data_IF_027587749820
#
_entry.id   IF_027587749820
#
_cell.length_a   1.000
_cell.length_b   1.000
_cell.length_c   1.000
_cell.angle_alpha   90.00
_cell.angle_beta   90.00
_cell.angle_gamma   90.00
#
_symmetry.space_group_name_H-M   'P 1'
#
loop_
_entity.id
_entity.type
_entity.pdbx_description
1 polymer ?
#
# COMPACT_ATOMS: atom_id res chain seq x y z
N UNK A 1 -36.37 -62.99 -59.78
CA UNK A 1 -35.26 -62.82 -61.02
C UNK A 1 -34.49 -62.16 -61.02
N UNK A 2 -33.58 -62.00 -60.10
CA UNK A 2 -32.04 -62.61 -60.55
C UNK A 2 -31.50 -61.50 -61.32
N UNK A 3 -30.06 -60.95 -60.20
CA UNK A 3 -28.76 -60.75 -61.21
C UNK A 3 -28.75 -59.75 -62.37
N UNK A 4 -28.08 -58.53 -61.27
CA UNK A 4 -26.44 -58.01 -61.90
C UNK A 4 -25.99 -58.32 -63.06
N UNK A 5 -25.68 -57.95 -63.69
CA UNK A 5 -24.55 -57.83 -64.69
C UNK A 5 -24.00 -56.10 -65.69
N UNK A 6 -22.99 -55.50 -65.63
CA UNK A 6 -22.42 -54.84 -66.44
C UNK A 6 -21.91 -54.03 -66.03
N UNK A 7 -20.57 -53.75 -65.69
CA UNK A 7 -19.35 -52.40 -66.19
C UNK A 7 -19.00 -52.58 -67.69
N UNK A 8 -18.52 -51.86 -68.42
CA UNK A 8 -17.31 -51.16 -68.05
C UNK A 8 -17.43 -49.32 -68.36
N UNK A 9 -16.77 -48.80 -68.07
CA UNK A 9 -15.10 -48.30 -68.69
C UNK A 9 -14.73 -46.86 -67.93
N UNK A 10 -13.18 -46.75 -68.42
CA UNK A 10 -12.53 -46.23 -67.11
C UNK A 10 -12.15 -44.76 -67.97
N UNK A 11 -11.69 -43.93 -66.97
CA UNK A 11 -10.16 -42.65 -67.60
C UNK A 11 -10.73 -41.73 -66.13
N UNK A 12 -9.74 -41.43 -65.08
CA UNK A 12 -8.64 -40.71 -65.26
C UNK A 12 -8.67 -39.60 -66.77
N UNK A 13 -9.70 -38.55 -66.02
CA UNK A 13 -8.75 -37.07 -66.24
C UNK A 13 -10.06 -36.44 -65.62
N UNK A 14 -9.90 -35.87 -64.56
CA UNK A 14 -10.17 -34.24 -63.61
C UNK A 14 -10.12 -34.25 -62.73
N UNK A 15 -8.56 -34.81 -62.25
CA UNK A 15 -8.04 -33.76 -61.08
C UNK A 15 -7.27 -33.15 -61.83
N UNK A 16 -8.00 -31.40 -61.32
CA UNK A 16 -8.07 -30.45 -61.23
C UNK A 16 -9.38 -29.66 -61.11
N UNK A 17 -9.02 -28.13 -60.49
CA UNK A 17 -10.54 -27.31 -60.43
C UNK A 17 -11.77 -28.16 -59.46
N UNK A 18 -11.34 -28.70 -58.45
CA UNK A 18 -12.40 -28.89 -57.43
C UNK A 18 -11.77 -28.72 -55.90
N UNK A 19 -10.52 -28.05 -55.61
CA UNK A 19 -9.92 -27.94 -54.45
C UNK A 19 -9.53 -26.57 -54.17
N UNK A 20 -10.17 -25.64 -53.96
CA UNK A 20 -10.31 -24.82 -53.75
C UNK A 20 -11.61 -23.83 -52.61
N UNK A 21 -12.87 -24.51 -52.81
CA UNK A 21 -13.82 -23.96 -51.83
C UNK A 21 -14.44 -24.69 -51.35
N UNK A 22 -14.32 -25.31 -50.78
CA UNK A 22 -14.85 -26.50 -49.86
C UNK A 22 -13.78 -27.16 -48.17
N UNK A 23 -13.06 -26.14 -48.26
CA UNK A 23 -11.77 -26.55 -47.12
C UNK A 23 -11.63 -25.29 -46.02
N UNK A 24 -12.84 -24.61 -45.49
CA UNK A 24 -12.72 -23.62 -44.86
C UNK A 24 -13.89 -23.67 -43.77
N UNK A 25 -14.39 -24.55 -43.51
CA UNK A 25 -15.60 -24.92 -42.20
C UNK A 25 -15.20 -26.45 -42.19
N UNK A 26 -14.94 -26.62 -40.94
CA UNK A 26 -14.30 -27.87 -40.06
C UNK A 26 -12.94 -28.91 -40.26
N UNK A 27 -12.34 -27.82 -39.27
CA UNK A 27 -10.74 -28.75 -38.05
C UNK A 27 -9.88 -27.51 -37.69
N UNK A 28 -10.77 -26.80 -36.47
CA UNK A 28 -9.86 -26.52 -35.69
C UNK A 28 -10.18 -25.94 -33.89
N UNK A 29 -11.27 -26.66 -33.51
CA UNK A 29 -11.62 -26.62 -32.14
C UNK A 29 -10.49 -27.13 -31.42
N UNK A 30 -9.44 -26.87 -31.11
CA UNK A 30 -8.77 -27.10 -29.99
C UNK A 30 -8.28 -26.10 -29.48
N UNK A 31 -8.05 -26.48 -27.65
CA UNK A 31 -7.98 -26.30 -26.80
C UNK A 31 -7.44 -24.87 -26.95
N UNK A 32 -8.02 -23.71 -26.61
CA UNK A 32 -6.68 -22.67 -26.57
C UNK A 32 -6.11 -22.11 -25.10
N UNK A 33 -4.61 -23.14 -25.86
CA UNK A 33 -3.51 -22.75 -24.93
C UNK A 33 -3.25 -21.42 -24.96
N UNK A 34 -3.47 -20.94 -23.59
CA UNK A 34 -3.23 -19.78 -23.56
C UNK A 34 -1.98 -19.35 -24.41
N UNK A 35 -1.22 -18.08 -25.61
CA UNK A 35 -0.12 -17.75 -25.91
C UNK A 35 0.12 -17.30 -24.20
N UNK A 36 1.64 -17.73 -24.27
CA UNK A 36 2.33 -16.46 -23.18
C UNK A 36 2.42 -15.67 -23.85
N UNK A 37 2.26 -14.51 -23.56
CA UNK A 37 2.28 -12.88 -23.64
C UNK A 37 3.74 -12.76 -23.15
N UNK A 38 4.42 -11.77 -23.90
CA UNK A 38 5.82 -11.58 -23.34
C UNK A 38 5.92 -10.47 -23.01
N UNK A 39 5.21 -10.87 -21.17
CA UNK A 39 5.26 -10.40 -20.25
C UNK A 39 7.35 -10.21 -20.09
N UNK A 40 7.89 -9.05 -19.91
CA UNK A 40 9.33 -9.47 -19.61
C UNK A 40 9.38 -9.52 -18.28
N UNK A 41 10.88 -10.15 -17.59
CA UNK A 41 10.49 -10.59 -16.05
C UNK A 41 10.22 -9.98 -15.43
N UNK A 42 9.65 -9.98 -14.31
CA UNK A 42 8.65 -9.82 -13.15
C UNK A 42 9.78 -7.88 -12.76
N UNK A 43 9.03 -7.90 -11.52
CA UNK A 43 10.13 -6.72 -11.28
C UNK A 43 11.05 -7.54 -10.32
N UNK A 44 10.15 -8.43 -8.97
CA UNK A 44 11.43 -9.18 -8.73
C UNK A 44 11.91 -10.15 -9.18
N UNK A 45 11.75 -10.59 -10.63
CA UNK A 45 12.36 -11.78 -11.33
C UNK A 45 14.10 -10.79 -11.82
N UNK A 46 13.51 -9.33 -11.86
CA UNK A 46 14.87 -8.41 -12.34
C UNK A 46 15.79 -7.99 -11.26
N UNK A 47 15.23 -7.92 -10.36
CA UNK A 47 16.07 -7.48 -8.85
C UNK A 47 16.65 -8.78 -8.44
N UNK A 48 16.20 -10.15 -8.61
CA UNK A 48 17.12 -11.23 -8.15
C UNK A 48 18.12 -11.68 -9.71
N UNK A 49 17.75 -11.28 -10.62
CA UNK A 49 18.87 -11.33 -11.94
C UNK A 49 19.87 -10.13 -11.17
N UNK A 50 19.50 -9.15 -10.97
CA UNK A 50 20.39 -7.86 -10.66
C UNK A 50 21.81 -8.69 -8.84
N UNK A 51 20.80 -9.46 -8.46
CA UNK A 51 21.60 -9.73 -7.09
C UNK A 51 22.19 -11.26 -7.77
N UNK A 52 21.99 -11.88 -8.80
CA UNK A 52 22.84 -12.75 -9.11
C UNK A 52 24.61 -12.37 -9.79
N UNK A 53 24.05 -10.60 -10.13
CA UNK A 53 25.52 -10.09 -10.45
C UNK A 53 26.56 -9.45 -9.77
N UNK A 54 25.43 -9.01 -8.33
CA UNK A 54 26.46 -8.03 -7.41
C UNK A 54 25.37 -8.45 -6.11
N UNK A 55 25.95 -8.01 -4.96
CA UNK A 55 24.74 -8.36 -3.49
C UNK A 55 24.05 -6.75 -3.36
N UNK A 56 24.48 -5.69 -4.04
CA UNK A 56 24.17 -4.71 -3.90
C UNK A 56 23.08 -4.58 -5.20
N UNK A 57 21.62 -4.23 -5.26
CA UNK A 57 20.72 -4.14 -6.08
C UNK A 57 19.92 -2.50 -5.90
N UNK A 58 20.11 -1.72 -6.90
CA UNK A 58 19.64 0.11 -6.81
C UNK A 58 18.72 -0.19 -8.31
N UNK A 59 17.34 0.39 -7.50
CA UNK A 59 16.52 0.81 -9.08
C UNK A 59 17.28 2.12 -9.94
N UNK A 60 16.90 1.94 -11.10
CA UNK A 60 17.48 3.45 -11.81
C UNK A 60 17.15 4.52 -11.23
N UNK A 61 15.97 4.49 -10.91
CA UNK A 61 15.14 5.87 -9.75
C UNK A 61 15.96 6.40 -8.81
N UNK A 62 16.72 5.15 -8.24
CA UNK A 62 17.21 6.00 -6.49
C UNK A 62 18.85 5.61 -6.96
N UNK A 63 19.28 5.77 -8.60
CA UNK A 63 21.15 5.97 -8.69
C UNK A 63 21.93 7.08 -7.89
N UNK A 64 21.00 8.37 -8.18
CA UNK A 64 21.28 9.56 -6.89
C UNK A 64 21.60 9.32 -5.71
N UNK A 65 20.77 8.44 -5.41
CA UNK A 65 20.26 8.28 -3.81
C UNK A 65 21.81 7.64 -3.27
N UNK A 66 21.95 6.51 -4.19
CA UNK A 66 23.29 5.46 -4.02
C UNK A 66 23.77 5.47 -5.18
N UNK A 67 24.87 6.46 -4.95
CA UNK A 67 26.13 6.74 -6.54
C UNK A 67 26.82 5.57 -6.29
N UNK A 68 27.62 5.30 -7.20
CA UNK A 68 28.32 3.52 -8.01
C UNK A 68 29.51 3.69 -7.31
N UNK A 69 29.73 4.67 -6.79
CA UNK A 69 31.19 4.70 -5.82
C UNK A 69 31.09 4.04 -4.64
N UNK A 70 29.46 4.55 -3.99
CA UNK A 70 29.18 4.11 -2.70
C UNK A 70 28.63 2.69 -2.65
N UNK A 71 27.88 1.94 -4.01
CA UNK A 71 27.38 0.68 -4.35
C UNK A 71 28.44 -0.16 -4.39
N UNK A 72 29.69 0.07 -5.30
CA UNK A 72 30.87 -0.64 -4.86
C UNK A 72 31.71 -0.51 -3.68
N UNK A 73 31.80 0.27 -3.36
CA UNK A 73 31.98 0.16 -1.49
C UNK A 73 31.26 -0.56 -0.58
N UNK A 74 29.97 -0.85 -0.90
CA UNK A 74 29.23 -1.78 -0.19
C UNK A 74 29.00 -2.93 -0.21
N UNK A 75 29.35 -3.22 -1.99
CA UNK A 75 29.30 -4.69 -2.33
C UNK A 75 31.31 -5.34 -1.74
N UNK A 76 31.95 -4.55 -1.99
CA UNK A 76 33.27 -5.17 -1.13
C UNK A 76 33.01 -5.36 -0.13
N UNK A 77 32.47 -4.21 0.78
CA UNK A 77 32.12 -4.71 2.30
C UNK A 77 31.28 -5.79 2.34
N UNK A 78 30.35 -6.09 1.74
CA UNK A 78 29.83 -7.22 1.73
C UNK A 78 30.35 -8.58 1.82
N UNK A 79 31.03 -8.75 0.49
CA UNK A 79 32.00 -9.66 -0.10
C UNK A 79 32.87 -10.33 1.17
N UNK A 80 33.71 -9.13 2.12
CA UNK A 80 34.98 -8.87 2.94
C UNK A 80 34.00 -10.11 4.08
N UNK A 81 32.43 -10.09 4.62
CA UNK A 81 32.54 -10.67 5.36
C UNK A 81 32.13 -11.83 5.36
N UNK A 82 32.41 -12.39 4.40
CA UNK A 82 31.47 -13.60 3.62
C UNK A 82 30.56 -14.68 3.79
N UNK A 83 29.68 -13.76 4.26
CA UNK A 83 28.68 -14.02 4.35
C UNK A 83 27.42 -13.45 3.10
N UNK A 84 26.44 -14.58 2.96
CA UNK A 84 25.39 -14.11 2.00
C UNK A 84 24.39 -13.16 2.32
N UNK A 85 24.77 -12.19 1.83
CA UNK A 85 24.02 -10.72 2.65
C UNK A 85 23.70 -10.13 0.87
N UNK A 86 22.42 -9.51 1.19
CA UNK A 86 21.88 -8.87 -0.34
C UNK A 86 20.85 -7.38 0.22
N UNK A 87 21.69 -6.70 -0.49
CA UNK A 87 21.18 -5.19 -0.33
C UNK A 87 20.07 -4.94 -1.79
N UNK A 88 18.82 -4.36 -1.02
CA UNK A 88 17.90 -4.31 -2.36
C UNK A 88 17.33 -2.57 -2.25
N UNK A 89 17.60 -2.07 -3.20
CA UNK A 89 17.35 -0.32 -2.85
C UNK A 89 16.10 -0.22 -4.16
N UNK A 90 14.90 -0.04 -3.92
CA UNK A 90 13.98 0.13 -4.42
C UNK A 90 13.03 1.04 -4.19
N UNK A 91 12.14 1.87 -5.04
CA UNK A 91 10.96 2.57 -4.48
C UNK A 91 10.13 1.90 -4.00
N UNK A 92 9.90 1.92 -2.54
CA UNK A 92 8.62 0.99 -2.45
C UNK A 92 7.69 1.94 -2.21
N UNK A 93 6.62 1.90 -2.83
CA UNK A 93 4.89 2.88 -3.06
C UNK A 93 3.50 1.83 -2.08
N UNK A 94 2.72 2.49 -1.53
CA UNK A 94 2.04 1.99 -1.32
C UNK A 94 0.71 1.83 -3.05
N UNK A 95 0.35 0.67 -2.77
CA UNK A 95 -0.41 0.33 -4.70
C UNK A 95 0.92 -0.52 -5.67
N UNK A 96 1.90 -0.65 -5.35
CA UNK A 96 2.86 -1.19 -6.15
C UNK A 96 2.85 -2.99 -5.93
N UNK A 97 3.88 -3.33 -6.80
CA UNK A 97 3.86 -4.73 -6.66
C UNK A 97 3.96 -5.41 -5.19
N UNK A 98 4.34 -4.88 -4.33
CA UNK A 98 4.66 -5.00 -2.83
C UNK A 98 4.35 -4.52 -2.08
N UNK A 99 3.09 -3.31 -2.37
CA UNK A 99 2.34 -2.42 -1.81
C UNK A 99 3.38 -1.52 -1.15
N UNK A 100 4.12 -1.39 -1.01
CA UNK A 100 4.87 -0.28 -0.64
C UNK A 100 5.66 -1.38 0.77
N UNK A 101 5.79 -2.56 0.89
CA UNK A 101 6.24 -3.08 2.22
C UNK A 101 7.69 -3.81 1.60
N UNK A 102 8.42 -3.35 2.41
CA UNK A 102 9.84 -3.89 1.98
C UNK A 102 9.69 -5.68 2.49
N UNK A 103 9.24 -5.96 3.33
CA UNK A 103 9.35 -8.08 3.78
C UNK A 103 8.66 -8.05 2.53
N UNK A 104 7.08 -7.98 1.99
CA UNK A 104 6.37 -8.71 0.77
C UNK A 104 7.37 -8.43 -0.48
N UNK A 105 8.43 -7.32 -0.60
CA UNK A 105 9.59 -7.31 -2.06
C UNK A 105 10.60 -8.63 -1.70
N UNK A 106 10.59 -8.37 -0.63
CA UNK A 106 12.15 -9.24 -0.02
C UNK A 106 12.13 -11.06 0.00
N UNK A 107 10.66 -11.14 0.69
CA UNK A 107 9.95 -12.70 -0.15
C UNK A 107 9.78 -12.75 -1.28
N UNK A 108 9.56 -11.84 -2.43
CA UNK A 108 9.18 -11.92 -3.72
C UNK A 108 10.42 -12.41 -4.05
N UNK A 109 11.68 -11.62 -4.23
CA UNK A 109 13.20 -11.45 -4.50
C UNK A 109 13.66 -12.72 -4.18
N UNK A 110 13.71 -13.40 -2.66
CA UNK A 110 14.16 -14.75 -2.73
C UNK A 110 13.30 -16.02 -3.17
N UNK A 111 11.99 -15.42 -3.46
CA UNK A 111 11.25 -16.66 -4.08
C UNK A 111 12.04 -16.69 -5.58
N UNK A 112 12.52 -16.21 -6.05
CA UNK A 112 13.07 -15.95 -7.20
C UNK A 112 14.88 -16.07 -7.23
N UNK A 113 15.20 -15.47 -6.60
CA UNK A 113 16.51 -15.53 -6.29
C UNK A 113 16.98 -16.87 -6.22
N UNK A 114 16.24 -17.64 -5.11
CA UNK A 114 16.47 -18.98 -4.31
C UNK A 114 18.03 -19.04 -3.31
N UNK A 115 18.27 -17.89 -3.16
CA UNK A 115 19.54 -17.89 -2.16
C UNK A 115 19.05 -18.11 -0.92
N UNK A 116 19.76 -18.92 0.19
CA UNK A 116 19.70 -18.36 1.80
C UNK A 116 20.80 -17.27 1.75
N UNK A 117 20.25 -16.25 2.96
CA UNK A 117 20.97 -15.31 3.39
C UNK A 117 20.04 -14.65 4.26
N UNK A 118 20.63 -13.30 4.50
CA UNK A 118 20.33 -12.20 4.65
C UNK A 118 20.13 -10.97 3.75
N UNK A 119 18.48 -10.54 3.77
CA UNK A 119 18.13 -9.24 2.91
C UNK A 119 18.00 -8.44 3.35
N UNK A 120 18.53 -7.54 2.71
CA UNK A 120 18.28 -5.83 3.43
C UNK A 120 17.38 -5.12 2.36
N UNK A 121 16.54 -4.39 2.53
CA UNK A 121 15.45 -3.40 2.08
C UNK A 121 15.61 -2.36 2.71
N UNK A 122 15.37 -1.08 2.19
CA UNK A 122 15.05 0.43 2.62
C UNK A 122 13.54 0.68 2.33
N UNK A 123 12.56 1.01 3.76
CA UNK A 123 11.50 2.05 3.45
C UNK A 123 12.01 3.28 3.74
N UNK A 124 11.67 4.21 2.60
CA UNK A 124 11.58 5.22 2.08
C UNK A 124 10.57 5.96 2.94
N UNK A 125 10.16 6.69 3.68
CA UNK A 125 9.10 7.80 4.67
C UNK A 125 9.97 8.50 5.02
N UNK A 126 9.06 9.10 5.63
CA UNK A 126 9.76 10.39 6.70
C UNK A 126 10.66 10.23 7.82
N UNK A 127 11.46 8.74 7.96
CA UNK A 127 12.49 8.54 8.04
C UNK A 127 13.13 7.29 7.28
N UNK A 128 14.66 7.46 6.91
CA UNK A 128 14.77 5.78 5.85
C UNK A 128 14.95 5.00 7.20
N UNK A 129 14.11 4.12 7.34
CA UNK A 129 14.03 2.85 7.83
C UNK A 129 14.46 1.42 6.88
N UNK A 130 15.47 0.86 7.77
CA UNK A 130 15.62 -0.50 7.11
C UNK A 130 15.17 -1.54 7.49
N UNK A 131 14.89 -2.22 6.74
CA UNK A 131 14.19 -3.61 7.24
C UNK A 131 15.24 -5.03 6.37
N UNK A 132 15.03 -5.97 7.78
CA UNK A 132 15.87 -7.21 7.52
C UNK A 132 15.25 -8.38 7.46
N UNK A 133 15.10 -9.32 6.60
CA UNK A 133 14.62 -10.46 6.55
C UNK A 133 16.03 -12.01 6.73
N UNK A 134 15.95 -12.93 7.18
CA UNK A 134 16.97 -14.11 7.26
C UNK A 134 16.08 -14.88 6.74
N UNK A 135 16.96 -15.86 5.63
CA UNK A 135 16.49 -17.11 5.10
C UNK A 135 17.33 -18.04 5.21
N UNK A 136 17.30 -19.38 5.55
CA UNK A 136 17.84 -20.64 5.16
C UNK A 136 19.55 -20.27 6.39
N UNK A 137 19.73 -19.31 7.44
CA UNK A 137 20.76 -19.41 8.04
C UNK A 137 21.18 -20.09 9.12
N UNK A 138 21.97 -20.86 8.97
CA UNK A 138 22.36 -21.82 10.46
C UNK A 138 22.73 -20.73 11.72
N UNK A 139 22.68 -19.79 11.63
CA UNK A 139 22.29 -18.91 13.33
C UNK A 139 21.06 -17.80 12.85
N UNK A 140 20.03 -17.72 13.49
CA UNK A 140 19.09 -16.51 13.02
C UNK A 140 19.96 -14.87 12.93
N UNK A 141 20.11 -15.21 11.93
CA UNK A 141 21.18 -13.98 11.25
C UNK A 141 20.68 -12.41 11.46
N UNK A 142 20.22 -12.11 12.52
CA UNK A 142 19.99 -10.75 12.98
C UNK A 142 19.69 -9.69 12.10
N UNK A 143 19.11 -9.80 10.81
CA UNK A 143 18.96 -8.57 9.46
C UNK A 143 18.02 -8.28 10.63
N UNK A 144 17.02 -8.36 10.58
CA UNK A 144 15.96 -7.62 11.21
C UNK A 144 16.45 -7.04 12.43
N UNK A 145 17.24 -7.38 13.56
CA UNK A 145 17.53 -6.40 14.53
C UNK A 145 18.29 -5.49 14.67
N UNK A 146 19.53 -6.20 13.66
CA UNK A 146 20.56 -5.17 12.97
C UNK A 146 19.73 -3.79 12.66
N UNK A 147 18.99 -4.25 11.67
CA UNK A 147 18.42 -3.44 10.82
C UNK A 147 17.56 -1.97 11.98
N UNK A 148 17.04 -3.13 12.82
CA UNK A 148 16.31 -2.34 13.72
C UNK A 148 17.24 -1.41 14.96
N UNK A 149 17.71 -2.10 15.23
CA UNK A 149 19.20 -1.24 16.04
C UNK A 149 19.71 0.24 15.63
N UNK A 150 20.14 -0.61 14.48
CA UNK A 150 21.03 0.82 13.36
C UNK A 150 19.94 1.94 13.04
N UNK A 151 18.46 1.54 13.01
CA UNK A 151 17.32 2.54 12.81
C UNK A 151 16.82 3.29 14.47
N UNK A 152 17.58 2.98 15.64
CA UNK A 152 17.52 3.20 16.59
C UNK A 152 18.33 4.28 16.96
N UNK A 153 19.66 3.85 16.51
CA UNK A 153 20.71 4.76 16.60
C UNK A 153 21.02 5.91 16.56
N UNK A 154 20.99 6.97 17.32
CA UNK A 154 20.67 8.38 16.75
C UNK A 154 21.93 9.03 16.15
N UNK A 155 23.07 8.53 16.96
CA UNK A 155 24.13 9.08 16.37
C UNK A 155 24.38 8.39 14.93
N UNK A 156 24.19 7.56 13.84
CA UNK A 156 24.32 6.98 12.55
C UNK A 156 23.45 8.19 12.06
N UNK A 157 24.54 8.36 10.85
CA UNK A 157 24.12 9.21 9.57
C UNK A 157 23.13 8.56 8.19
N UNK A 158 21.77 9.36 9.02
CA UNK A 158 20.55 9.12 8.06
C UNK A 158 20.80 8.55 6.21
N UNK A 159 22.44 8.46 6.00
CA UNK A 159 22.13 8.43 4.30
C UNK A 159 22.45 6.41 4.12
N UNK A 160 21.81 6.56 2.98
CA UNK A 160 21.50 5.07 2.87
C UNK A 160 22.70 4.27 2.89
N UNK A 161 24.04 4.95 2.32
CA UNK A 161 25.20 4.17 3.10
C UNK A 161 25.54 3.77 3.71
N UNK A 162 25.68 4.86 4.59
CA UNK A 162 26.15 4.92 6.13
C UNK A 162 25.11 3.85 7.07
N UNK A 163 23.90 3.31 6.81
CA UNK A 163 22.31 2.56 7.19
C UNK A 163 23.01 1.40 7.10
N UNK A 164 23.17 1.43 5.66
CA UNK A 164 23.48 -0.64 4.88
C UNK A 164 24.73 -0.52 5.52
N UNK A 165 25.89 0.12 5.21
CA UNK A 165 27.03 -0.10 5.92
C UNK A 165 27.46 -0.41 7.24
N UNK A 166 26.30 0.55 8.23
CA UNK A 166 26.23 -0.41 9.48
C UNK A 166 25.46 -1.28 9.80
N UNK A 167 24.38 -1.90 8.88
CA UNK A 167 24.03 -2.90 9.49
C UNK A 167 24.86 -4.16 8.70
N UNK A 168 25.31 -3.89 7.65
CA UNK A 168 26.58 -4.81 7.61
C UNK A 168 27.21 -5.88 8.32
N UNK A 169 27.81 -3.88 9.17
CA UNK A 169 28.88 -4.62 10.15
C UNK A 169 28.49 -5.21 11.43
N UNK A 170 27.43 -4.81 11.76
CA UNK A 170 26.50 -5.50 12.82
C UNK A 170 26.24 -7.08 12.69
N UNK A 171 25.83 -7.50 11.22
CA UNK A 171 25.38 -8.43 10.93
C UNK A 171 26.77 -9.48 10.80
N UNK A 172 27.98 -8.43 10.45
CA UNK A 172 29.17 -9.25 9.99
C UNK A 172 29.52 -9.63 11.34
N UNK A 173 29.64 -8.60 12.70
CA UNK A 173 29.78 -9.03 14.21
C UNK A 173 28.91 -10.16 14.85
N UNK A 174 28.03 -10.37 14.33
CA UNK A 174 26.77 -10.68 14.62
C UNK A 174 26.42 -10.62 15.95
N UNK A 175 26.12 -9.19 16.40
CA UNK A 175 25.55 -8.22 17.45
C UNK A 175 24.12 -7.92 17.57
N UNK A 176 23.62 -7.75 16.60
CA UNK A 176 22.29 -7.37 15.98
C UNK A 176 21.23 -7.41 17.12
N UNK A 177 21.38 -8.48 18.73
CA UNK A 177 19.70 -8.43 18.96
C UNK A 177 20.69 -8.35 20.23
N UNK A 178 21.69 -8.05 20.19
CA UNK A 178 22.08 -7.26 21.79
C UNK A 178 22.42 -5.79 21.56
N UNK A 179 22.84 -5.64 20.40
CA UNK A 179 22.50 -3.99 19.99
C UNK A 179 21.26 -3.59 19.91
N UNK A 180 19.90 -3.79 19.21
CA UNK A 180 18.86 -3.95 19.57
C UNK A 180 18.22 -3.61 21.23
N UNK A 181 18.84 -4.43 21.84
CA UNK A 181 18.35 -4.37 23.15
C UNK A 181 19.19 -3.04 24.17
N UNK A 182 20.04 -2.87 23.45
CA UNK A 182 20.77 -1.30 24.20
C UNK A 182 20.35 -0.29 23.77
N UNK A 183 20.10 -0.59 22.38
CA UNK A 183 19.08 1.11 22.02
C UNK A 183 18.33 1.09 22.04
N UNK A 184 17.08 0.13 22.34
CA UNK A 184 15.80 -0.22 23.16
C UNK A 184 15.45 0.07 24.41
N UNK A 185 16.64 -0.05 25.54
CA UNK A 185 16.81 0.22 26.87
C UNK A 185 17.33 1.41 26.68
N UNK A 186 18.18 2.41 26.04
CA UNK A 186 18.87 3.27 26.03
C UNK A 186 17.43 4.72 25.40
N UNK A 187 16.46 4.29 24.69
CA UNK A 187 15.32 4.63 24.07
C UNK A 187 14.26 4.60 25.25
N UNK A 188 14.06 3.85 25.92
CA UNK A 188 12.90 3.82 26.95
C UNK A 188 13.25 4.66 27.92
N UNK A 189 14.95 4.57 28.36
CA UNK A 189 15.40 5.57 29.05
C UNK A 189 15.00 7.01 29.48
N UNK A 190 15.13 7.60 27.99
CA UNK A 190 15.00 8.92 27.50
C UNK A 190 13.83 8.92 27.28
N UNK A 191 12.96 8.80 26.79
CA UNK A 191 11.50 8.48 26.53
C UNK A 191 10.43 8.81 27.95
N UNK A 192 11.12 8.44 29.30
CA UNK A 192 10.51 8.57 29.96
C UNK A 192 9.23 7.21 30.58
N UNK A 193 9.35 6.12 30.85
CA UNK A 193 8.36 4.83 30.73
C UNK A 193 7.20 5.64 31.63
N UNK A 194 6.28 5.02 31.39
CA UNK A 194 4.88 5.02 31.69
C UNK A 194 5.20 4.00 32.96
N UNK A 195 5.21 4.82 33.78
CA UNK A 195 5.14 3.95 35.73
C UNK A 195 3.46 3.52 36.11
N UNK A 196 3.14 2.33 35.67
CA UNK A 196 2.29 1.61 36.19
C UNK A 196 2.40 1.26 37.75
N UNK A 197 2.15 1.58 38.84
CA UNK A 197 2.31 2.07 40.25
C UNK A 197 2.42 0.52 40.80
N UNK A 198 3.36 -0.18 41.58
CA UNK A 198 3.57 -1.35 41.92
C UNK A 198 5.05 -2.16 42.48
N UNK A 199 4.53 -1.57 44.46
CA UNK A 199 5.55 -2.31 45.12
C UNK A 199 7.06 -2.67 45.41
N UNK A 200 7.48 -1.97 45.73
CA UNK A 200 8.44 -1.84 46.64
C UNK A 200 9.46 -3.77 47.16
N UNK A 201 10.52 -3.57 47.10
CA UNK A 201 11.31 -4.08 47.72
C UNK A 201 13.21 -3.09 48.17
N UNK A 202 13.21 -2.59 49.45
CA UNK A 202 14.22 -2.38 50.24
C UNK A 202 15.80 -2.56 49.37
N UNK A 203 16.84 -1.49 50.08
CA UNK A 203 17.88 -1.93 50.52
C UNK A 203 18.82 -0.07 50.52
N UNK A 204 18.82 0.36 51.92
CA UNK A 204 19.58 1.28 52.17
C UNK A 204 21.07 1.22 52.25
N UNK A 205 21.50 2.73 52.16
CA UNK A 205 23.18 3.36 52.95
C UNK A 205 22.92 4.38 51.52
N UNK A 206 23.86 5.61 52.62
CA UNK A 206 24.57 5.60 53.53
C UNK A 206 25.11 7.23 53.13
N UNK A 207 25.15 8.26 54.04
CA UNK A 207 25.88 9.45 54.33
C UNK A 207 26.84 9.51 53.85
N UNK A 208 26.40 11.54 53.58
CA UNK A 208 27.38 12.10 52.86
C UNK A 208 27.40 13.52 53.10
N UNK A 209 27.20 14.42 54.28
CA UNK A 209 27.23 16.13 54.58
C UNK A 209 28.21 16.83 53.90
N UNK A 210 27.84 18.57 53.62
CA UNK A 210 28.81 19.48 53.42
C UNK A 210 28.80 20.22 52.60
N UNK A 211 28.37 21.29 52.54
CA UNK A 211 28.10 22.40 51.70
C UNK A 211 28.92 23.30 51.25
N UNK A 212 29.17 23.99 49.85
CA UNK A 212 29.57 25.65 50.42
C UNK A 212 29.26 26.36 48.29
N UNK A 213 28.63 27.82 49.05
CA UNK A 213 28.40 28.79 47.84
C UNK A 213 29.44 28.78 47.13
N UNK A 214 29.04 29.72 45.98
CA UNK A 214 29.49 30.17 45.20
C UNK A 214 29.38 29.56 43.45
N UNK A 215 29.59 29.67 42.04
CA UNK A 215 29.49 31.14 41.39
C UNK A 215 28.14 31.80 40.97
N UNK A 216 27.93 32.76 40.81
CA UNK A 216 26.69 33.31 39.52
C UNK A 216 27.45 33.40 38.77
N UNK A 217 28.63 33.64 38.37
CA UNK A 217 28.78 34.01 36.94
C UNK A 217 29.29 33.08 36.00
N UNK A 218 29.38 31.86 36.10
CA UNK A 218 29.87 30.97 35.30
C UNK A 218 28.81 30.31 34.84
N UNK A 219 27.41 30.43 35.52
CA UNK A 219 25.84 29.87 35.08
C UNK A 219 25.22 30.65 33.92
N UNK A 220 25.61 31.69 33.85
CA UNK A 220 24.72 32.56 32.60
C UNK A 220 25.67 32.48 31.88
N UNK A 221 26.38 32.38 31.36
CA UNK A 221 27.68 31.98 29.97
C UNK A 221 27.16 30.49 29.35
N UNK A 222 27.16 30.17 30.33
CA UNK A 222 26.81 28.40 30.08
C UNK A 222 25.10 28.24 29.26
N UNK A 223 24.59 28.77 30.64
CA UNK A 223 22.99 29.25 29.75
C UNK A 223 22.52 29.80 28.40
N UNK A 224 23.40 30.99 28.44
CA UNK A 224 23.47 31.80 26.85
C UNK A 224 23.88 31.02 25.90
N UNK A 225 24.86 30.06 25.91
CA UNK A 225 25.97 29.02 25.38
C UNK A 225 24.32 27.85 25.00
N UNK A 226 23.98 27.44 25.61
CA UNK A 226 22.60 26.60 24.97
C UNK A 226 21.73 26.65 25.26
N UNK A 227 21.31 27.93 25.43
CA UNK A 227 20.53 28.66 24.77
C UNK A 227 20.43 29.06 23.06
N UNK A 228 21.66 29.74 22.91
CA UNK A 228 21.78 29.81 21.58
C UNK A 228 22.18 28.60 21.08
N UNK A 229 22.57 27.92 21.22
CA UNK A 229 22.65 26.49 21.07
C UNK A 229 21.73 25.74 20.41
N UNK A 230 20.52 25.96 21.17
CA UNK A 230 19.43 25.50 21.08
C UNK A 230 18.47 25.61 19.86
N UNK A 231 18.96 27.17 19.79
CA UNK A 231 18.00 27.91 19.12
C UNK A 231 18.53 27.67 17.39
N UNK A 232 19.53 27.01 17.20
CA UNK A 232 20.41 27.26 16.21
C UNK A 232 20.27 25.67 15.92
N UNK A 233 20.53 25.10 16.82
CA UNK A 233 20.14 23.38 16.59
C UNK A 233 18.24 23.39 15.74
N UNK A 234 17.53 24.32 16.54
CA UNK A 234 15.83 24.37 16.08
C UNK A 234 15.79 25.24 14.36
N UNK A 235 16.76 25.65 14.26
CA UNK A 235 16.58 26.43 12.73
C UNK A 235 17.25 25.55 11.91
N UNK A 236 18.40 24.82 12.56
CA UNK A 236 18.95 24.48 11.63
C UNK A 236 18.16 22.98 11.50
N UNK A 237 17.39 22.56 12.64
CA UNK A 237 16.38 21.24 11.91
C UNK A 237 15.17 21.62 11.31
N UNK A 238 14.90 23.12 11.34
CA UNK A 238 14.25 23.52 10.57
C UNK A 238 14.40 24.26 8.91
N UNK A 239 15.50 23.60 8.65
CA UNK A 239 16.61 24.32 7.45
C UNK A 239 16.95 22.97 6.66
N UNK A 240 16.54 21.75 7.61
CA UNK A 240 17.13 20.99 7.19
C UNK A 240 16.54 21.26 5.56
N UNK A 241 17.46 20.52 4.65
CA UNK A 241 16.31 20.29 3.28
C UNK A 241 15.45 19.27 3.26
N UNK A 242 14.12 19.04 2.26
CA UNK A 242 12.99 18.22 2.77
C UNK A 242 14.07 17.16 1.86
N UNK A 243 14.50 15.94 1.92
CA UNK A 243 15.24 15.51 1.11
C UNK A 243 14.40 14.63 -0.19
N UNK A 244 15.16 14.82 -1.26
CA UNK A 244 14.16 14.73 -2.46
C UNK A 244 13.52 13.26 -2.48
N UNK A 245 14.08 12.47 -1.78
CA UNK A 245 13.00 10.95 -1.86
C UNK A 245 11.84 11.19 -1.54
N UNK A 246 11.35 11.48 -0.01
CA UNK A 246 10.43 12.28 0.40
C UNK A 246 9.53 13.11 -1.36
N UNK A 247 10.11 13.80 -1.43
CA UNK A 247 9.54 14.74 -2.92
C UNK A 247 8.51 13.23 -3.88
N UNK A 248 9.63 12.91 -4.43
CA UNK A 248 9.04 11.66 -5.18
C UNK A 248 7.65 10.84 -4.76
N UNK A 249 8.41 10.24 -3.49
CA UNK A 249 7.22 9.76 -3.19
C UNK A 249 5.62 10.90 -2.85
N UNK A 250 5.82 11.51 -2.72
CA UNK A 250 4.70 12.98 -2.79
C UNK A 250 3.93 13.36 -3.91
N UNK A 251 5.09 13.02 -4.79
CA UNK A 251 5.04 13.06 -6.34
C UNK A 251 4.20 12.02 -7.23
N UNK A 252 4.45 10.54 -6.14
CA UNK A 252 3.86 9.47 -6.55
C UNK A 252 2.22 9.78 -6.28
N UNK A 253 2.28 10.22 -5.03
CA UNK A 253 0.98 9.90 -4.96
C UNK A 253 -0.34 11.03 -5.37
N UNK A 254 0.22 12.13 -5.71
CA UNK A 254 -0.13 13.52 -6.47
C UNK A 254 -0.51 12.63 -7.82
N UNK A 255 0.36 11.97 -8.87
CA UNK A 255 0.14 11.75 -9.48
C UNK A 255 -1.32 10.79 -9.80
N UNK A 256 -0.93 9.46 -8.70
CA UNK A 256 -2.14 8.71 -8.63
C UNK A 256 -3.40 9.48 -8.14
N UNK A 257 -3.33 10.51 -7.16
CA UNK A 257 -4.76 11.55 -7.15
C UNK A 257 -4.64 12.05 -8.44
N UNK A 258 -3.85 12.52 -9.43
CA UNK A 258 -4.44 13.15 -10.33
C UNK A 258 -5.01 12.34 -11.65
N UNK A 259 -4.97 11.00 -11.46
CA UNK A 259 -4.71 9.94 -12.58
C UNK A 259 -6.27 9.57 -11.97
N UNK A 260 -6.58 9.20 -10.88
CA UNK A 260 -7.81 8.72 -10.47
C UNK A 260 -8.95 10.23 -10.30
N UNK A 261 -8.37 11.16 -10.03
CA UNK A 261 -9.80 12.18 -10.34
C UNK A 261 -9.77 12.52 -11.54
N UNK A 262 -8.69 12.41 -12.80
CA UNK A 262 -9.14 12.50 -13.99
C UNK A 262 -10.27 11.45 -14.59
N UNK A 263 -9.81 9.96 -13.65
CA UNK A 263 -10.63 8.61 -14.02
C UNK A 263 -12.32 9.09 -13.36
N UNK A 264 -12.28 9.43 -12.17
CA UNK A 264 -13.76 10.01 -11.75
C UNK A 264 -14.15 11.43 -12.31
N UNK A 265 -13.62 12.30 -12.95
CA UNK A 265 -14.47 13.21 -13.31
C UNK A 265 -14.76 13.08 -14.94
N UNK A 266 -14.10 12.02 -15.96
CA UNK A 266 -14.80 11.19 -17.25
C UNK A 266 -16.05 10.27 -16.32
N UNK A 267 -15.71 9.86 -15.49
CA UNK A 267 -17.09 8.67 -14.95
C UNK A 267 -18.14 9.47 -14.55
N UNK A 268 -18.07 10.99 -14.15
CA UNK A 268 -18.81 12.06 -13.81
C UNK A 268 -19.83 12.51 -15.07
N UNK A 269 -19.23 12.67 -16.00
CA UNK A 269 -19.53 12.67 -17.13
C UNK A 269 -20.51 11.96 -18.10
N UNK A 270 -19.80 10.81 -18.02
CA UNK A 270 -20.76 9.41 -18.76
C UNK A 270 -21.90 9.52 -17.81
N UNK A 271 -21.72 9.33 -16.57
CA UNK A 271 -22.79 8.83 -15.99
C UNK A 271 -24.27 9.90 -16.18
N UNK A 272 -23.60 11.69 -15.86
CA UNK A 272 -24.52 12.48 -16.38
C UNK A 272 -25.49 12.33 -17.23
N UNK A 273 -24.68 11.89 -18.61
CA UNK A 273 -25.00 11.96 -20.00
C UNK A 273 -25.88 10.57 -20.13
N UNK A 274 -25.65 9.30 -19.68
CA UNK A 274 -26.60 8.22 -19.66
C UNK A 274 -27.99 8.57 -18.40
N UNK A 275 -27.89 9.12 -17.60
CA UNK A 275 -28.70 9.81 -16.83
C UNK A 275 -29.69 11.12 -17.32
N UNK A 276 -29.61 11.83 -18.78
CA UNK A 276 -29.88 12.69 -18.87
C UNK A 276 -30.67 11.67 -20.32
N UNK A 277 -30.24 10.63 -20.45
CA UNK A 277 -30.71 9.77 -21.88
C UNK A 277 -31.85 9.06 -21.59
N UNK A 278 -31.75 8.59 -20.11
CA UNK A 278 -32.71 7.65 -19.79
C UNK A 278 -34.43 8.17 -19.69
N UNK A 279 -35.24 7.61 -20.49
CA UNK A 279 -36.72 7.90 -20.47
C UNK A 279 -37.17 6.48 -19.40
N UNK A 280 -38.29 7.10 -18.49
CA UNK A 280 -38.62 5.89 -17.86
C UNK A 280 -40.08 5.41 -18.51
N UNK A 281 -40.55 4.54 -19.04
CA UNK A 281 -42.61 4.38 -19.48
C UNK A 281 -43.21 4.91 -18.97
N UNK A 282 -43.05 5.16 -17.51
CA UNK A 282 -43.86 5.53 -16.54
C UNK A 282 -45.05 4.03 -15.93
N UNK A 283 -45.08 3.97 -14.73
CA UNK A 283 -45.84 3.10 -14.42
C UNK A 283 -45.66 2.15 -13.32
N UNK A 284 -44.24 2.64 -12.97
CA UNK A 284 -43.71 1.88 -11.79
C UNK A 284 -42.87 3.33 -10.63
N UNK A 285 -43.36 3.43 -9.20
CA UNK A 285 -43.51 4.28 -8.56
C UNK A 285 -41.60 4.23 -8.00
N UNK A 286 -41.37 2.79 -8.44
CA UNK A 286 -40.06 2.38 -7.68
C UNK A 286 -39.12 2.61 -8.89
N UNK A 287 -39.24 2.43 -9.97
CA UNK A 287 -38.38 2.77 -10.89
C UNK A 287 -38.03 4.51 -11.31
N UNK A 288 -38.62 5.31 -10.93
CA UNK A 288 -38.75 6.57 -10.98
C UNK A 288 -38.12 7.22 -9.45
N UNK A 289 -38.34 6.18 -8.33
CA UNK A 289 -37.71 6.71 -6.80
C UNK A 289 -35.84 6.07 -6.75
N UNK A 290 -35.31 5.06 -7.91
CA UNK A 290 -34.16 4.36 -8.03
C UNK A 290 -33.92 5.46 -9.24
N UNK A 291 -34.47 6.23 -10.33
CA UNK A 291 -33.93 7.11 -10.88
C UNK A 291 -33.99 8.57 -10.12
N UNK A 292 -34.36 9.15 -9.22
CA UNK A 292 -34.74 10.61 -8.69
C UNK A 292 -33.03 9.89 -7.66
N UNK A 293 -33.08 8.72 -7.00
CA UNK A 293 -31.58 8.71 -6.43
C UNK A 293 -30.93 8.18 -7.12
N UNK A 294 -30.38 7.66 -8.37
CA UNK A 294 -29.29 8.11 -9.02
C UNK A 294 -28.95 9.54 -9.14
N UNK A 295 -29.81 10.36 -10.08
CA UNK A 295 -29.03 11.57 -9.92
C UNK A 295 -28.72 12.15 -8.67
N UNK A 296 -29.57 12.12 -7.27
CA UNK A 296 -28.68 12.35 -6.33
C UNK A 296 -27.69 12.41 -5.85
N UNK A 297 -26.98 10.74 -6.38
CA UNK A 297 -25.91 10.26 -5.91
C UNK A 297 -25.07 10.79 -6.47
N UNK A 298 -25.25 10.85 -7.98
CA UNK A 298 -24.95 11.65 -8.77
C UNK A 298 -24.08 13.69 -9.04
N UNK A 299 -25.43 14.48 -8.06
CA UNK A 299 -25.48 15.98 -7.77
C UNK A 299 -24.41 15.21 -6.38
N UNK A 300 -24.39 14.05 -5.52
CA UNK A 300 -23.48 14.18 -4.43
C UNK A 300 -21.65 13.87 -5.00
N UNK A 301 -21.35 12.88 -5.99
CA UNK A 301 -20.06 12.94 -6.66
C UNK A 301 -19.74 14.54 -7.19
N UNK A 302 -20.68 15.07 -7.64
CA UNK A 302 -20.07 16.34 -8.15
C UNK A 302 -19.57 17.51 -7.11
N UNK A 303 -20.68 17.25 -6.20
CA UNK A 303 -20.01 18.37 -5.24
C UNK A 303 -18.79 17.92 -3.69
N UNK A 304 -18.46 16.60 -4.18
CA UNK A 304 -17.56 16.12 -3.74
C UNK A 304 -16.31 16.47 -4.58
N UNK A 305 -16.38 16.42 -5.83
CA UNK A 305 -15.00 16.37 -6.62
C UNK A 305 -14.94 18.00 -6.88
N UNK A 306 -15.87 18.54 -6.47
CA UNK A 306 -15.31 20.46 -6.59
C UNK A 306 -14.90 20.64 -5.38
N UNK A 307 -14.91 19.77 -4.34
CA UNK A 307 -14.25 19.72 -3.25
C UNK A 307 -13.02 19.07 -2.57
N UNK A 308 -12.84 18.17 -3.46
CA UNK A 308 -12.52 16.81 -3.26
C UNK A 308 -10.46 17.73 -3.50
N UNK A 309 -10.01 17.35 -1.97
CA UNK A 309 -8.71 17.59 -1.72
C UNK A 309 -7.39 16.40 -1.39
N UNK A 310 -7.67 15.21 -1.22
CA UNK A 310 -7.18 14.55 -1.45
C UNK A 310 -7.80 12.82 -1.99
N UNK A 311 -7.00 11.92 -1.89
CA UNK A 311 -7.61 10.64 -2.23
C UNK A 311 -8.79 9.68 -1.40
N UNK A 312 -8.70 10.20 -0.67
CA UNK A 312 -10.16 9.98 0.83
C UNK A 312 -11.34 10.42 -0.11
N UNK A 313 -11.44 11.48 -0.53
CA UNK A 313 -12.26 12.31 -1.29
C UNK A 313 -12.79 11.65 -2.54
N UNK A 314 -11.75 11.40 -3.57
CA UNK A 314 -11.80 11.03 -4.80
C UNK A 314 -12.15 9.61 -4.69
N UNK A 315 -11.70 8.92 -3.37
CA UNK A 315 -12.14 7.05 -3.05
C UNK A 315 -13.96 7.47 -2.78
N UNK A 316 -14.30 8.59 -2.69
CA UNK A 316 -15.44 9.21 -2.11
C UNK A 316 -16.66 9.25 -3.42
N UNK A 317 -15.80 10.00 -4.26
CA UNK A 317 -16.40 10.54 -5.54
C UNK A 317 -16.64 9.07 -5.83
N UNK A 318 -15.54 8.04 -6.65
CA UNK A 318 -15.84 6.85 -7.17
C UNK A 318 -17.04 5.84 -6.88
N UNK A 319 -17.58 6.02 -5.32
CA UNK A 319 -18.09 5.02 -4.84
C UNK A 319 -19.90 5.51 -4.87
N UNK A 320 -19.88 7.15 -4.80
CA UNK A 320 -21.31 8.06 -4.92
C UNK A 320 -21.13 7.10 -6.80
N UNK A 321 -20.56 7.69 -7.35
CA UNK A 321 -20.73 7.70 -9.40
C UNK A 321 -20.97 5.56 -9.08
N UNK A 322 -20.69 4.95 -8.93
CA UNK A 322 -20.79 3.79 -8.13
C UNK A 322 -21.91 3.35 -7.97
N UNK A 323 -22.45 3.91 -6.88
CA UNK A 323 -23.85 3.90 -6.63
C UNK A 323 -25.00 4.56 -7.48
N UNK A 324 -24.79 5.25 -8.23
CA UNK A 324 -25.62 6.42 -9.08
C UNK A 324 -26.13 4.68 -9.63
N UNK A 325 -24.80 4.49 -10.83
CA UNK A 325 -24.89 3.40 -11.81
C UNK A 325 -25.76 2.55 -11.66
N UNK A 326 -25.86 1.79 -10.07
CA UNK A 326 -26.67 0.41 -9.66
C UNK A 326 -27.83 1.38 -9.20
N UNK A 327 -28.04 2.65 -9.14
CA UNK A 327 -29.64 3.06 -8.73
C UNK A 327 -30.20 3.20 -10.60
N UNK A 328 -29.13 3.38 -11.52
CA UNK A 328 -29.93 3.83 -12.95
C UNK A 328 -29.97 2.36 -12.92
N UNK A 329 -29.61 1.19 -12.72
CA UNK A 329 -29.27 0.08 -13.07
C UNK A 329 -30.73 -0.49 -12.74
N UNK A 330 -30.87 -0.50 -11.44
CA UNK A 330 -31.92 -0.57 -10.74
C UNK A 330 -33.35 -0.40 -11.30
N UNK A 331 -33.49 1.07 -11.81
CA UNK A 331 -34.76 1.70 -12.42
C UNK A 331 -35.23 1.30 -13.45
N UNK A 332 -34.06 0.66 -14.34
CA UNK A 332 -34.19 0.29 -15.54
C UNK A 332 -34.87 -1.29 -15.90
N UNK A 333 -34.77 -1.99 -14.37
CA UNK A 333 -35.17 -3.34 -14.27
C UNK A 333 -36.09 -3.28 -13.58
N UNK A 334 -36.47 -2.12 -12.93
CA UNK A 334 -38.22 -2.47 -12.45
C UNK A 334 -39.30 -1.55 -13.38
N UNK A 335 -38.56 -0.69 -14.52
CA UNK A 335 -39.31 0.11 -15.64
C UNK A 335 -39.57 -1.37 -16.47
N UNK A 336 -38.89 -1.84 -16.32
CA UNK A 336 -39.09 -3.60 -17.25
C UNK A 336 -39.67 -4.51 -16.48
N UNK A 337 -40.63 -4.38 -15.76
CA UNK A 337 -40.89 -5.67 -14.54
C UNK A 337 -39.73 -6.39 -14.29
N UNK A 338 -38.20 -6.29 -14.37
CA UNK A 338 -37.58 -7.26 -14.20
C UNK A 338 -37.27 -6.85 -12.53
N UNK A 339 -36.42 -8.14 -11.70
CA UNK A 339 -35.79 -8.13 -10.71
C UNK A 339 -34.52 -6.92 -11.00
N UNK A 340 -34.31 -6.24 -9.92
CA UNK A 340 -33.02 -5.41 -10.00
C UNK A 340 -31.88 -6.35 -9.32
N UNK A 341 -30.28 -5.73 -10.33
CA UNK A 341 -29.24 -6.51 -9.71
C UNK A 341 -29.03 -6.00 -8.42
N UNK A 342 -28.24 -7.31 -7.39
CA UNK A 342 -27.41 -6.67 -6.40
C UNK A 342 -26.98 -5.60 -6.51
N UNK A 343 -26.97 -4.26 -5.92
CA UNK A 343 -25.82 -3.47 -6.37
C UNK A 343 -24.25 -3.89 -5.42
N UNK A 344 -23.52 -3.31 -6.13
CA UNK A 344 -22.10 -3.29 -6.16
C UNK A 344 -21.66 -2.97 -4.47
N UNK A 345 -20.51 -3.49 -3.54
CA UNK A 345 -20.25 -3.35 -2.34
C UNK A 345 -18.41 -3.22 -2.61
N UNK A 346 -17.92 -1.56 -2.02
CA UNK A 346 -16.96 -1.58 -2.00
C UNK A 346 -16.36 -2.42 -0.91
N UNK A 347 -14.70 -2.47 -0.65
CA UNK A 347 -13.86 -2.99 0.51
C UNK A 347 -13.80 -1.86 1.26
N UNK A 348 -14.84 -2.08 2.63
CA UNK A 348 -14.78 -1.51 3.85
C UNK A 348 -13.15 -0.84 4.09
N UNK A 349 -12.10 -1.49 4.33
CA UNK A 349 -10.81 -1.44 4.08
C UNK A 349 -10.42 0.04 3.65
N UNK A 350 -10.42 -0.53 2.24
CA UNK A 350 -10.09 0.36 0.67
C UNK A 350 -10.86 0.41 -0.09
N UNK A 351 -12.07 1.33 -0.50
CA UNK A 351 -12.99 1.36 -1.39
C UNK A 351 -12.04 1.44 -3.11
N UNK A 352 -11.27 1.54 -3.30
CA UNK A 352 -10.42 1.49 -4.22
C UNK A 352 -9.63 0.13 -4.26
N UNK A 353 -9.91 -0.70 -3.67
CA UNK A 353 -9.64 -1.99 -4.15
C UNK A 353 -10.80 -2.42 -4.89
N UNK A 354 -10.90 -4.02 -5.43
CA UNK A 354 -11.91 -4.69 -5.98
C UNK A 354 -13.63 -4.39 -5.30
N UNK A 355 -14.03 -4.33 -6.63
CA UNK A 355 -15.94 -3.91 -5.65
C UNK A 355 -16.37 -5.42 -5.52
N UNK A 356 -15.49 -6.76 -5.89
CA UNK A 356 -16.29 -8.22 -5.74
C UNK A 356 -15.59 -8.51 -3.69
N UNK A 357 -16.60 -8.33 -3.13
CA UNK A 357 -16.85 -8.53 -1.95
C UNK A 357 -17.50 -9.46 -1.37
N UNK A 358 -16.94 -9.47 -0.04
CA UNK A 358 -17.97 -10.78 0.51
C UNK A 358 -18.10 -9.86 2.33
N UNK A 359 -19.04 -9.99 2.45
CA UNK A 359 -19.34 -10.42 4.37
C UNK A 359 -18.33 -11.00 5.35
N UNK A 360 -17.61 -9.85 5.97
CA UNK A 360 -16.67 -10.30 7.11
C UNK A 360 -16.90 -9.69 8.23
N UNK A 361 -16.47 -10.67 9.54
CA UNK A 361 -16.78 -10.09 10.61
C UNK A 361 -15.37 -9.61 11.35
N UNK A 362 -15.08 -8.38 11.50
CA UNK A 362 -13.63 -7.55 11.91
C UNK A 362 -14.20 -7.21 12.93
N UNK A 363 -12.86 -7.07 13.52
CA UNK A 363 -12.63 -6.80 15.01
C UNK A 363 -11.37 -6.13 14.93
N UNK A 364 -11.24 -4.53 15.10
CA UNK A 364 -10.28 -3.89 15.27
C UNK A 364 -9.42 -4.10 16.75
N UNK A 365 -7.76 -4.27 16.64
CA UNK A 365 -6.96 -4.44 17.56
C UNK A 365 -7.02 -3.68 18.71
N UNK A 366 -6.92 -4.33 19.92
CA UNK A 366 -7.34 -3.43 21.17
C UNK A 366 -8.35 -3.12 21.70
N UNK A 367 -9.36 -4.07 20.79
CA UNK A 367 -10.62 -3.76 21.25
C UNK A 367 -11.70 -5.31 20.62
N UNK A 368 -12.75 -5.54 21.89
CA UNK A 368 -13.59 -6.62 21.80
C UNK A 368 -14.75 -6.46 20.64
N UNK A 369 -15.23 -5.15 20.52
CA UNK A 369 -16.37 -5.17 19.54
C UNK A 369 -16.43 -5.64 18.03
N UNK A 370 -17.53 -5.99 17.42
CA UNK A 370 -17.08 -6.59 16.34
C UNK A 370 -18.16 -6.01 15.31
N UNK A 371 -17.97 -5.66 14.15
CA UNK A 371 -18.75 -4.98 12.98
C UNK A 371 -18.66 -6.44 11.88
N UNK A 372 -19.74 -6.09 11.23
CA UNK A 372 -20.12 -6.78 10.13
C UNK A 372 -19.33 -6.17 8.73
N UNK A 373 -18.88 -6.08 7.67
CA UNK A 373 -18.64 -4.91 6.62
C UNK A 373 -18.04 -6.05 5.29
N UNK A 374 -18.24 -5.65 4.26
CA UNK A 374 -17.52 -5.82 3.08
C UNK A 374 -16.33 -5.35 3.09
N UNK A 375 -15.67 -6.73 2.33
CA UNK A 375 -13.74 -6.39 1.76
C UNK A 375 -13.68 -7.54 0.48
N UNK A 376 -13.02 -7.08 0.29
CA UNK A 376 -12.22 -7.97 -1.67
C UNK A 376 -11.62 -9.12 -0.57
N UNK A 377 -10.97 -9.71 -1.41
CA UNK A 377 -10.91 -11.08 -1.37
C UNK A 377 -9.31 -11.08 -0.67
N UNK A 378 -8.50 -9.94 -0.31
CA UNK A 378 -7.38 -9.69 0.01
C UNK A 378 -7.23 -9.44 1.62
N UNK A 379 -8.48 -8.53 1.90
CA UNK A 379 -8.59 -7.84 3.02
C UNK A 379 -9.38 -8.81 3.44
N UNK A 380 -10.53 -9.45 3.07
CA UNK A 380 -11.09 -11.15 4.30
C UNK A 380 -10.11 -11.99 4.06
N UNK A 381 -8.76 -12.03 3.51
CA UNK A 381 -8.37 -12.79 3.72
C UNK A 381 -7.15 -12.41 5.24
N UNK A 382 -6.93 -11.23 5.13
CA UNK A 382 -5.95 -10.87 5.99
C UNK A 382 -6.44 -10.62 7.56
N UNK A 383 -8.42 -10.64 7.30
CA UNK A 383 -8.91 -10.33 8.57
C UNK A 383 -8.71 -12.31 9.40
N UNK A 384 -9.38 -12.43 8.50
CA UNK A 384 -9.15 -14.47 8.99
C UNK A 384 -7.61 -14.92 9.24
N UNK A 385 -6.74 -14.29 8.66
CA UNK A 385 -5.68 -14.42 9.15
C UNK A 385 -4.71 -13.64 10.61
N UNK A 386 -6.09 -12.99 11.08
CA UNK A 386 -5.78 -12.12 12.16
C UNK A 386 -4.85 -11.35 11.89
N UNK A 387 -4.30 -10.74 10.65
CA UNK A 387 -3.31 -9.40 9.99
C UNK A 387 -3.92 -8.54 10.02
N UNK A 388 -3.60 -7.04 10.06
CA UNK A 388 -4.05 -5.98 9.18
C UNK A 388 -4.42 -5.72 8.13
N UNK A 389 -5.38 -5.34 8.06
CA UNK A 389 -6.08 -5.26 6.04
C UNK A 389 -5.64 -3.86 5.94
N UNK A 390 -5.21 -3.86 4.25
CA UNK A 390 -4.67 -2.47 3.87
C UNK A 390 -5.87 -1.87 3.67
N UNK A 391 -5.61 -0.47 4.72
CA UNK A 391 -6.78 0.55 4.50
C UNK A 391 -6.34 0.95 3.87
N UNK A 392 -7.15 2.02 3.64
CA UNK A 392 -6.81 3.70 2.69
C UNK A 392 -6.29 4.51 3.98
N UNK A 393 -5.03 5.41 3.93
CA UNK A 393 -4.43 6.37 4.58
C UNK A 393 -5.20 7.28 4.75
N UNK A 394 -5.39 8.29 5.77
CA UNK A 394 -5.91 9.64 5.21
C UNK A 394 -4.84 10.24 6.27
N UNK A 395 -4.65 11.49 6.53
CA UNK A 395 -3.94 12.46 7.35
C UNK A 395 -5.46 12.79 8.43
N UNK A 396 -4.76 12.87 9.38
CA UNK A 396 -5.36 13.50 10.65
C UNK A 396 -4.91 13.73 12.04
N UNK A 397 -4.50 14.97 12.47
CA UNK A 397 -3.71 15.63 13.11
C UNK A 397 -2.23 15.37 12.74
N UNK A 398 -1.89 15.68 11.88
CA UNK A 398 -0.52 15.20 11.27
C UNK A 398 0.08 13.79 11.58
N UNK A 399 -0.52 13.02 11.45
CA UNK A 399 -0.60 11.63 10.90
C UNK A 399 -1.34 11.10 9.90
N UNK A 400 -0.53 9.95 9.74
CA UNK A 400 -1.19 8.75 8.39
C UNK A 400 -1.96 8.13 9.23
N UNK A 401 -2.74 8.22 9.25
CA UNK A 401 -4.33 6.73 10.05
C UNK A 401 -5.09 5.95 8.95
N UNK A 402 -5.23 5.03 9.33
CA UNK A 402 -6.89 4.25 8.11
C UNK A 402 -7.51 5.53 8.18
N UNK A 403 -8.46 5.13 7.34
CA UNK A 403 -9.79 6.10 7.31
C UNK A 403 -10.69 5.90 8.42
N UNK A 404 -10.93 4.87 8.57
CA UNK A 404 -12.09 4.49 10.09
C UNK A 404 -11.49 4.26 11.07
N UNK A 405 -10.28 5.22 11.30
CA UNK A 405 -9.72 5.58 12.70
C UNK A 405 -10.06 7.19 13.04
N UNK A 406 -10.30 7.82 12.01
CA UNK A 406 -10.37 9.51 11.86
C UNK A 406 -12.25 9.08 12.65
N UNK A 407 -12.11 9.82 13.87
CA UNK A 407 -13.64 10.87 14.74
C UNK A 407 -14.57 10.63 13.71
N UNK A 408 -15.84 10.24 14.17
CA UNK A 408 -17.05 10.40 12.92
C UNK A 408 -17.31 11.36 12.67
N UNK A 409 -17.58 12.50 13.57
CA UNK A 409 -17.39 13.86 13.53
C UNK A 409 -16.65 14.89 12.89
N UNK A 410 -15.50 13.83 12.17
CA UNK A 410 -14.29 14.24 11.49
C UNK A 410 -14.32 14.10 9.95
N UNK A 411 -14.82 12.99 10.17
CA UNK A 411 -15.62 12.73 8.98
C UNK A 411 -16.18 11.77 8.31
N UNK A 412 -17.15 12.24 6.86
CA UNK A 412 -18.30 11.49 6.81
C UNK A 412 -17.57 9.91 5.93
N UNK A 413 -16.30 9.70 5.69
CA UNK A 413 -16.09 8.81 5.17
C UNK A 413 -16.07 7.66 5.86
N UNK A 414 -15.55 8.27 7.66
CA UNK A 414 -15.23 7.43 8.66
C UNK A 414 -16.91 6.90 8.97
N UNK A 415 -17.34 7.95 9.43
CA UNK A 415 -18.92 7.40 9.81
C UNK A 415 -19.62 6.78 8.94
N UNK A 416 -19.94 6.62 7.59
CA UNK A 416 -20.13 5.44 7.23
C UNK A 416 -19.54 4.29 6.61
N UNK A 417 -18.39 4.49 6.72
CA UNK A 417 -17.43 3.13 5.89
C UNK A 417 -17.48 3.61 4.25
N UNK A 418 -17.72 4.38 3.92
CA UNK A 418 -17.96 5.07 2.15
C UNK A 418 -19.60 4.11 2.16
N UNK A 419 -20.23 4.30 2.72
CA UNK A 419 -21.53 3.36 2.75
C UNK A 419 -21.55 1.78 3.29
N UNK A 420 -20.74 1.20 3.61
CA UNK A 420 -20.94 -0.12 4.35
C UNK A 420 -21.42 -0.27 5.46
N UNK A 421 -21.56 0.99 6.66
CA UNK A 421 -21.89 1.05 7.83
C UNK A 421 -23.12 1.74 8.08
N UNK A 422 -23.67 2.52 6.95
CA UNK A 422 -24.97 3.37 6.70
C UNK A 422 -24.85 4.10 5.35
N UNK A 423 -26.43 3.54 5.21
CA UNK A 423 -26.88 3.78 4.17
C UNK A 423 -27.20 5.54 3.34
N UNK A 424 -26.94 6.35 5.12
CA UNK A 424 -27.57 7.70 4.30
C UNK A 424 -26.54 8.71 4.09
N UNK A 425 -25.23 7.50 3.11
CA UNK A 425 -23.95 8.86 2.30
C UNK A 425 -24.17 9.69 2.16
N UNK A 426 -25.22 9.30 0.47
CA UNK A 426 -25.44 10.48 -0.13
C UNK A 426 -25.98 12.04 0.51
N UNK A 427 -27.16 11.58 1.80
CA UNK A 427 -28.15 12.83 2.00
C UNK A 427 -26.87 13.58 3.13
N UNK A 428 -26.10 12.50 3.84
CA UNK A 428 -24.79 13.66 4.75
C UNK A 428 -24.23 14.15 3.55
N UNK A 429 -23.82 13.79 2.85
CA UNK A 429 -23.01 14.49 1.31
C UNK A 429 -23.62 15.59 0.94
N UNK A 430 -25.19 15.93 0.54
CA UNK A 430 -26.14 16.57 0.14
C UNK A 430 -26.69 17.63 1.04
N UNK A 431 -26.25 17.42 2.33
CA UNK A 431 -26.18 18.43 3.43
C UNK A 431 -25.20 19.09 3.66
N UNK A 432 -23.76 19.32 3.00
CA UNK A 432 -22.99 19.72 3.19
C UNK A 432 -21.69 19.12 4.34
N UNK A 433 -22.10 17.93 5.03
CA UNK A 433 -21.40 17.40 6.10
C UNK A 433 -20.07 17.11 5.79
N UNK A 434 -19.51 17.00 4.60
CA UNK A 434 -17.98 17.33 3.85
C UNK A 434 -17.41 18.17 5.04
N UNK A 435 -17.53 19.37 4.91
CA UNK A 435 -17.55 20.75 5.62
C UNK A 435 -17.31 21.22 6.28
N UNK A 436 -17.98 20.25 7.66
CA UNK A 436 -18.39 20.68 9.09
C UNK A 436 -16.82 19.49 10.00
N UNK A 437 -16.13 18.36 9.01
CA UNK A 437 -14.98 18.14 8.98
C UNK A 437 -14.24 18.64 9.37
#
# INVERSE_FOLDING_TARGET
MSTDLSRPRPALLRAALAAVLTAAFALAAGPAAAAPSPAGPSPAERIAQGLEESPVYVDPALEAALPEEQRVELADQIEATGKPIYVIVVPLVAGDAWNGEATQLIGAVHDRLGADGSYLASELGSSTWLTGVDYGTEAEHQAADAASAVSLDSDTDDTLFALFSRTVETIDAGTGTADYERESDELAAETGGWDAPGHGASGAGGAGAGGIWLWPAVGGAVLLLLAAGGAWLVVRRRRAPVAPRLVAFDNADRARQQELRAEVERELVDLGERLAATTLAGGDDRASADHAAALDAHDAAGRVLDGARGIDDLAGVRVLLHLGEDLLAAAAAHDGGRKAPAPRRHCFFNPLHATTTRPVTWRAVGTTRRIKVHACTDCAAAVRGHRAPTALPVRHDGERVPYYEVPAEDSVWAATGYGNLSADLVQRVLRGDLRRA
#
